data_IF_299449172714
#
_entry.id   IF_299449172714
#
_cell.length_a   1.000
_cell.length_b   1.000
_cell.length_c   1.000
_cell.angle_alpha   90.00
_cell.angle_beta   90.00
_cell.angle_gamma   90.00
#
_symmetry.space_group_name_H-M   'P 1'
#
loop_
_entity.id
_entity.type
_entity.pdbx_description
1 polymer ?
#
# COMPACT_ATOMS: atom_id res chain seq x y z
N UNK A 1 -10.44 -13.18 -4.91
CA UNK A 1 -9.98 -11.88 -4.12
C UNK A 1 -10.94 -12.07 -3.13
N UNK A 2 -10.60 -10.80 -2.19
CA UNK A 2 -11.83 -10.17 -1.32
C UNK A 2 -12.54 -9.26 -1.88
N UNK A 3 -13.67 -8.92 -1.09
CA UNK A 3 -14.07 -7.35 -1.86
C UNK A 3 -12.76 -6.34 -2.35
N UNK A 4 -12.01 -6.23 -1.49
CA UNK A 4 -11.17 -5.29 -1.79
C UNK A 4 -10.40 -5.61 -3.43
N UNK A 5 -10.57 -6.81 -3.87
CA UNK A 5 -10.35 -7.10 -4.97
C UNK A 5 -8.44 -7.48 -4.88
N UNK A 6 -7.49 -8.04 -6.19
CA UNK A 6 -6.58 -7.90 -6.32
C UNK A 6 -5.48 -6.82 -6.38
N UNK A 7 -6.28 -5.69 -6.28
CA UNK A 7 -5.83 -4.28 -6.08
C UNK A 7 -7.16 -3.54 -6.06
N UNK A 8 -6.94 -2.21 -5.35
CA UNK A 8 -8.07 -1.48 -5.27
C UNK A 8 -7.81 0.16 -6.02
N UNK A 9 -7.61 0.90 -5.36
CA UNK A 9 -7.97 2.43 -6.09
C UNK A 9 -6.21 2.55 -6.28
N UNK A 10 -5.23 1.74 -5.86
CA UNK A 10 -3.63 2.20 -5.87
C UNK A 10 -3.30 2.06 -7.41
N UNK A 11 -2.88 3.11 -7.87
CA UNK A 11 -2.66 3.08 -9.21
C UNK A 11 -0.93 2.14 -9.48
N UNK A 12 -1.22 1.47 -10.65
CA UNK A 12 0.52 1.18 -10.87
C UNK A 12 0.82 2.32 -11.70
N UNK A 13 2.27 1.98 -12.08
CA UNK A 13 2.85 2.58 -12.94
C UNK A 13 3.56 1.78 -13.98
N UNK A 14 4.15 2.64 -14.90
CA UNK A 14 4.63 1.83 -16.21
C UNK A 14 5.89 2.75 -17.04
N UNK A 15 6.54 2.52 -17.29
CA UNK A 15 8.20 3.14 -17.85
C UNK A 15 8.00 3.15 -19.60
N UNK A 16 7.41 4.19 -19.75
CA UNK A 16 7.11 4.60 -21.25
C UNK A 16 8.31 3.98 -22.37
N UNK A 17 9.70 3.76 -21.64
CA UNK A 17 10.67 2.92 -22.51
C UNK A 17 10.34 1.61 -22.68
N UNK A 18 9.45 0.91 -21.32
CA UNK A 18 9.42 -0.78 -21.59
C UNK A 18 7.76 -0.54 -21.23
N UNK A 19 6.79 -0.22 -22.38
CA UNK A 19 5.71 -0.42 -21.91
C UNK A 19 4.61 -1.58 -21.56
N UNK A 20 5.55 -2.57 -21.91
CA UNK A 20 4.85 -3.99 -22.04
C UNK A 20 5.07 -4.30 -20.22
N UNK A 21 6.19 -3.89 -19.34
CA UNK A 21 6.16 -4.30 -17.87
C UNK A 21 5.18 -2.97 -17.13
N UNK A 22 4.33 -3.70 -16.39
CA UNK A 22 3.63 -2.86 -14.81
C UNK A 22 4.13 -3.08 -13.48
N UNK A 23 3.98 -1.99 -13.38
CA UNK A 23 4.86 -2.15 -11.85
C UNK A 23 3.42 -2.00 -11.17
N UNK A 24 2.66 -3.31 -10.56
CA UNK A 24 1.48 -3.63 -9.80
C UNK A 24 1.85 -3.59 -8.01
N UNK A 25 1.56 -2.64 -7.27
CA UNK A 25 0.97 -3.00 -6.19
C UNK A 25 -0.46 -3.93 -5.79
N UNK A 26 -0.55 -4.92 -5.09
CA UNK A 26 -1.51 -5.56 -4.86
C UNK A 26 -1.80 -6.00 -3.75
N UNK A 27 -3.14 -6.75 -3.68
CA UNK A 27 -3.58 -6.87 -2.17
C UNK A 27 -3.67 -8.89 -2.49
N UNK A 28 -3.12 -9.37 -1.18
CA UNK A 28 -3.35 -11.01 -1.03
C UNK A 28 -4.34 -11.26 0.21
N UNK A 29 -5.58 -10.94 0.09
CA UNK A 29 -6.85 -11.48 0.42
C UNK A 29 -7.69 -12.28 -0.24
N UNK A 30 -8.79 -12.70 0.98
CA UNK A 30 -9.83 -14.01 0.43
C UNK A 30 -10.99 -13.55 1.34
N UNK A 31 -12.43 -13.71 0.78
CA UNK A 31 -13.55 -13.55 2.08
C UNK A 31 -14.28 -14.57 2.15
N UNK A 32 -14.92 -14.47 2.77
CA UNK A 32 -16.38 -15.13 3.29
C UNK A 32 -17.34 -14.05 3.27
N UNK A 33 -18.34 -14.40 2.04
CA UNK A 33 -19.58 -13.36 1.65
C UNK A 33 -20.71 -14.56 2.12
N UNK A 34 -21.67 -14.09 3.02
CA UNK A 34 -22.58 -14.23 3.34
C UNK A 34 -23.60 -13.11 2.93
N UNK A 35 -24.78 -13.12 2.37
CA UNK A 35 -25.38 -12.54 1.79
C UNK A 35 -27.34 -12.34 3.25
N UNK A 36 -27.98 -11.17 3.46
CA UNK A 36 -28.82 -10.99 4.49
C UNK A 36 -29.77 -11.07 3.49
N UNK A 37 -30.51 -11.23 4.46
CA UNK A 37 -32.33 -10.83 3.76
C UNK A 37 -32.53 -9.62 3.72
N UNK A 38 -32.69 -8.64 3.05
CA UNK A 38 -33.31 -7.43 2.73
C UNK A 38 -34.49 -7.10 3.18
N UNK A 39 -34.65 -6.60 4.21
CA UNK A 39 -35.94 -6.28 4.95
C UNK A 39 -36.96 -4.87 4.50
N UNK A 40 -36.09 -3.47 4.40
CA UNK A 40 -36.28 -2.10 3.94
C UNK A 40 -35.40 -1.46 3.14
N UNK A 41 -35.71 -0.59 2.57
CA UNK A 41 -34.46 0.61 1.71
C UNK A 41 -35.39 2.14 2.59
N UNK A 42 -33.97 2.68 2.89
CA UNK A 42 -34.17 4.09 3.59
C UNK A 42 -32.88 4.93 2.43
N UNK A 43 -33.62 5.91 1.61
CA UNK A 43 -32.59 7.12 1.67
C UNK A 43 -31.54 7.56 2.13
N UNK A 44 -30.44 7.31 1.90
CA UNK A 44 -29.14 8.06 2.86
C UNK A 44 -28.67 6.92 3.70
N UNK A 45 -29.04 6.00 4.11
CA UNK A 45 -28.67 4.50 4.41
C UNK A 45 -27.60 3.74 3.76
N UNK A 46 -26.78 3.24 4.18
CA UNK A 46 -25.67 2.18 3.35
C UNK A 46 -26.96 1.17 3.18
N UNK A 47 -26.57 0.44 1.58
CA UNK A 47 -27.21 -0.47 1.29
C UNK A 47 -26.49 -1.43 0.34
N UNK A 48 -26.38 -2.55 1.56
CA UNK A 48 -24.59 -3.50 1.37
C UNK A 48 -25.49 -5.07 1.71
N UNK A 49 -26.51 -5.35 2.76
CA UNK A 49 -26.77 -6.46 2.95
C UNK A 49 -26.11 -7.86 3.33
N UNK A 50 -25.18 -7.86 3.37
CA UNK A 50 -23.64 -8.87 3.32
C UNK A 50 -23.00 -8.73 4.33
N UNK A 51 -22.84 -9.56 5.16
CA UNK A 51 -21.57 -9.94 6.48
C UNK A 51 -20.30 -10.24 5.25
N UNK A 52 -19.28 -9.73 5.33
CA UNK A 52 -18.44 -9.80 4.67
C UNK A 52 -16.82 -10.35 5.75
N UNK A 53 -16.63 -11.25 5.87
CA UNK A 53 -15.22 -11.63 6.79
C UNK A 53 -14.24 -11.98 5.77
N UNK A 54 -13.15 -11.13 5.98
CA UNK A 54 -11.81 -11.11 5.39
C UNK A 54 -10.80 -11.91 5.45
N UNK A 55 -9.95 -12.85 5.13
CA UNK A 55 -8.97 -13.30 5.78
C UNK A 55 -7.81 -13.53 5.04
N UNK A 56 -6.36 -13.64 5.24
CA UNK A 56 -5.50 -14.11 4.55
C UNK A 56 -5.37 -15.64 4.23
N UNK A 57 -5.42 -15.75 2.72
CA UNK A 57 -5.37 -17.65 2.10
C UNK A 57 -3.86 -17.97 2.74
N UNK A 58 -3.11 -17.21 2.92
CA UNK A 58 -1.64 -17.54 3.65
C UNK A 58 -0.96 -16.29 4.69
N UNK A 59 -0.68 -16.82 5.89
CA UNK A 59 -0.58 -16.22 6.60
C UNK A 59 0.90 -15.26 6.20
N UNK A 60 0.96 -14.05 6.60
CA UNK A 60 2.16 -13.29 6.40
C UNK A 60 2.36 -13.29 4.94
N UNK A 61 1.34 -12.98 4.16
CA UNK A 61 1.54 -12.40 3.32
C UNK A 61 0.01 -11.77 2.66
N UNK A 62 0.09 -10.58 3.05
CA UNK A 62 -1.04 -9.37 2.91
C UNK A 62 -1.19 -8.63 1.81
N UNK A 63 0.17 -8.25 1.11
CA UNK A 63 0.32 -7.68 -0.10
C UNK A 63 1.78 -8.34 -1.06
N UNK A 64 1.57 -7.99 -1.89
CA UNK A 64 2.47 -8.05 -2.97
C UNK A 64 2.54 -6.46 -4.41
N UNK A 65 4.23 -6.46 -4.31
CA UNK A 65 4.24 -5.52 -5.41
C UNK A 65 5.47 -6.37 -6.76
N UNK A 66 4.71 -6.53 -7.28
CA UNK A 66 5.14 -7.07 -8.79
C UNK A 66 5.47 -6.20 -10.21
N UNK A 67 6.76 -6.62 -11.05
CA UNK A 67 6.34 -6.50 -12.54
C UNK A 67 5.49 -7.27 -13.32
N UNK A 68 4.73 -7.01 -14.06
CA UNK A 68 3.84 -7.96 -14.50
C UNK A 68 4.03 -7.44 -16.08
N UNK A 69 4.16 -8.50 -17.13
CA UNK A 69 4.31 -8.63 -18.16
C UNK A 69 2.70 -8.38 -19.11
N UNK A 70 1.83 -7.55 -19.40
CA UNK A 70 0.76 -7.30 -19.82
C UNK A 70 0.51 -8.28 -21.13
N UNK A 71 1.66 -8.18 -22.30
CA UNK A 71 1.65 -9.29 -23.13
C UNK A 71 1.17 -10.62 -22.87
N UNK A 72 1.93 -10.88 -22.41
CA UNK A 72 2.21 -12.38 -21.73
C UNK A 72 1.42 -13.03 -20.71
N UNK A 73 0.61 -11.83 -19.88
CA UNK A 73 -0.11 -12.28 -18.47
C UNK A 73 0.71 -12.82 -18.01
N UNK A 74 2.32 -12.60 -17.70
CA UNK A 74 3.25 -13.52 -16.98
C UNK A 74 3.94 -12.15 -15.62
N UNK A 75 3.81 -13.00 -14.91
CA UNK A 75 4.72 -11.74 -13.42
C UNK A 75 6.14 -12.21 -14.17
N UNK A 76 6.68 -11.12 -14.04
CA UNK A 76 8.36 -11.25 -14.34
C UNK A 76 9.21 -11.34 -13.09
N UNK A 77 9.03 -10.57 -12.10
CA UNK A 77 9.05 -11.06 -10.53
C UNK A 77 8.14 -10.16 -9.57
N UNK A 78 7.67 -10.62 -8.13
CA UNK A 78 7.58 -10.49 -7.49
C UNK A 78 7.95 -9.77 -5.99
N UNK A 79 7.90 -9.24 -5.08
CA UNK A 79 8.11 -9.02 -3.87
C UNK A 79 6.91 -9.47 -3.06
N UNK A 80 7.07 -10.00 -2.13
CA UNK A 80 6.26 -10.56 -1.41
C UNK A 80 6.12 -9.64 0.07
N UNK A 81 5.21 -9.03 0.34
CA UNK A 81 4.56 -8.12 1.34
C UNK A 81 3.71 -8.44 2.60
N UNK A 82 4.02 -8.40 4.48
CA UNK A 82 3.47 -8.83 4.88
C UNK A 82 2.30 -8.50 5.45
N UNK A 83 2.33 -6.84 4.63
CA UNK A 83 1.27 -5.72 5.06
C UNK A 83 0.84 -5.41 3.79
N UNK A 84 -0.55 -4.75 3.04
CA UNK A 84 -0.74 -4.68 1.98
C UNK A 84 -0.19 -3.22 1.13
N UNK A 85 -0.16 -3.89 -0.04
CA UNK A 85 0.65 -2.59 -0.89
C UNK A 85 -0.80 -1.16 -0.94
N UNK A 86 -1.15 -0.74 -0.50
CA UNK A 86 -2.60 -0.17 -0.75
C UNK A 86 -1.73 1.46 -1.07
N UNK A 87 -0.28 1.89 -1.33
CA UNK A 87 -0.01 3.16 -1.83
C UNK A 87 -0.26 3.03 -3.53
N UNK A 88 -0.22 3.62 -4.60
CA UNK A 88 0.22 4.02 -5.69
C UNK A 88 1.95 3.64 -5.78
N UNK A 89 2.34 3.04 -7.03
CA UNK A 89 3.55 2.70 -7.33
C UNK A 89 4.16 3.98 -8.34
N UNK A 90 5.42 3.81 -8.63
CA UNK A 90 6.21 5.45 -9.58
C UNK A 90 7.69 4.43 -9.90
N UNK A 91 7.58 4.50 -11.24
CA UNK A 91 8.92 4.22 -11.49
C UNK A 91 9.11 5.26 -12.89
N UNK A 92 10.66 5.09 -12.31
CA UNK A 92 11.52 6.36 -13.01
C UNK A 92 12.86 5.98 -13.84
N UNK A 93 12.86 6.26 -15.06
CA UNK A 93 13.79 6.15 -15.93
C UNK A 93 15.31 6.09 -15.51
N UNK A 94 15.79 6.15 -14.13
CA UNK A 94 16.94 5.39 -13.65
C UNK A 94 16.91 4.00 -13.03
N UNK A 95 15.56 3.20 -13.50
CA UNK A 95 15.49 1.60 -13.29
C UNK A 95 15.16 1.39 -11.86
N UNK A 96 14.26 2.58 -11.28
CA UNK A 96 13.89 2.36 -9.87
C UNK A 96 12.77 2.93 -9.92
N UNK A 97 11.76 1.79 -9.00
CA UNK A 97 10.56 1.90 -8.61
C UNK A 97 9.88 2.24 -7.05
N UNK A 98 9.22 2.55 -6.61
CA UNK A 98 9.11 3.35 -5.68
C UNK A 98 7.56 3.20 -4.77
N UNK A 99 7.35 2.47 -3.88
CA UNK A 99 6.45 1.60 -3.33
C UNK A 99 6.19 2.02 -1.76
N UNK A 100 5.00 1.77 -1.24
CA UNK A 100 5.11 1.84 0.38
C UNK A 100 3.75 0.73 0.90
N UNK A 101 3.45 0.55 2.05
CA UNK A 101 3.00 -0.53 2.57
C UNK A 101 2.49 0.04 3.70
N UNK A 102 0.97 -0.72 4.07
CA UNK A 102 -0.33 -0.40 5.02
C UNK A 102 0.93 0.16 6.25
N UNK A 103 1.74 -0.25 6.56
CA UNK A 103 2.51 0.07 8.25
C UNK A 103 3.68 1.20 7.98
N UNK A 104 3.83 1.68 6.59
CA UNK A 104 4.96 2.39 6.23
C UNK A 104 6.01 2.62 5.84
N UNK A 105 6.50 1.04 5.52
CA UNK A 105 7.50 0.80 5.02
C UNK A 105 7.77 1.43 3.67
N UNK A 106 8.21 2.50 3.23
CA UNK A 106 8.71 3.20 1.90
C UNK A 106 10.14 2.41 0.99
N UNK A 107 9.73 1.88 0.20
CA UNK A 107 10.81 1.48 -0.25
C UNK A 107 11.10 1.78 -1.89
N UNK A 108 12.31 1.68 -2.09
CA UNK A 108 12.76 1.50 -3.64
C UNK A 108 13.29 0.31 -4.11
N UNK A 109 12.74 -0.11 -5.04
CA UNK A 109 13.06 -1.06 -5.75
C UNK A 109 13.76 -1.12 -6.98
N UNK A 110 14.93 -1.84 -7.46
CA UNK A 110 15.25 -2.14 -9.06
C UNK A 110 14.28 -2.84 -10.11
N UNK A 111 13.77 -1.63 -10.48
CA UNK A 111 12.72 -1.82 -11.83
C UNK A 111 12.86 -3.35 -12.64
N UNK A 112 14.12 -3.86 -12.95
CA UNK A 112 14.40 -5.48 -13.32
C UNK A 112 13.99 -6.15 -12.87
N UNK A 113 15.09 -6.12 -11.64
CA UNK A 113 14.98 -7.61 -10.73
C UNK A 113 13.95 -7.79 -9.71
N UNK A 114 13.51 -6.41 -8.73
CA UNK A 114 12.51 -6.50 -7.88
C UNK A 114 13.81 -6.21 -6.37
N UNK A 115 15.12 -6.32 -6.63
CA UNK A 115 15.79 -6.21 -5.47
C UNK A 115 15.43 -5.14 -4.84
N UNK A 116 15.29 -4.96 -3.74
CA UNK A 116 15.23 -3.65 -2.31
C UNK A 116 16.59 -3.03 -2.56
N UNK A 117 16.74 -1.89 -3.03
CA UNK A 117 17.89 -0.96 -2.59
C UNK A 117 18.13 -0.20 -1.98
N UNK A 118 16.54 0.56 -1.04
CA UNK A 118 16.27 1.09 -0.06
C UNK A 118 15.24 1.19 0.75
N UNK A 119 15.16 1.15 2.00
CA UNK A 119 13.50 1.25 2.19
C UNK A 119 13.88 2.02 3.93
N UNK A 120 13.03 2.83 4.31
CA UNK A 120 12.64 3.59 5.15
C UNK A 120 11.06 3.27 5.83
N UNK A 121 11.46 3.92 7.27
CA UNK A 121 9.95 3.47 7.79
C UNK A 121 9.49 4.79 8.03
N UNK A 122 7.86 5.30 7.66
CA UNK A 122 7.60 6.56 7.57
C UNK A 122 6.66 6.21 8.94
N UNK A 123 6.55 7.55 9.69
CA UNK A 123 5.37 7.76 10.85
C UNK A 123 3.96 6.86 10.39
N UNK A 124 3.18 6.09 9.42
CA UNK A 124 2.28 6.06 9.36
C UNK A 124 2.22 5.06 8.15
N UNK A 125 1.05 4.62 7.77
CA UNK A 125 0.63 3.40 6.69
C UNK A 125 0.82 4.68 5.47
N UNK A 126 0.76 3.73 4.20
CA UNK A 126 1.35 4.61 3.30
C UNK A 126 0.10 4.41 2.05
N UNK A 127 -0.72 4.78 1.74
CA UNK A 127 -2.03 5.01 0.87
C UNK A 127 -2.17 5.65 -0.18
N UNK A 128 -1.38 7.08 0.25
CA UNK A 128 -0.59 7.55 -1.03
C UNK A 128 -0.08 7.12 -2.25
N UNK A 129 0.22 8.16 -3.38
CA UNK A 129 1.02 7.52 -4.49
C UNK A 129 2.58 8.70 -4.03
N UNK A 130 3.64 8.20 -4.36
CA UNK A 130 4.96 9.06 -4.70
C UNK A 130 4.70 9.42 -5.57
N UNK A 131 5.65 10.94 -5.75
CA UNK A 131 5.74 11.37 -7.01
C UNK A 131 6.94 11.90 -6.84
N UNK A 132 7.75 11.72 -8.20
CA UNK A 132 8.99 12.86 -8.34
C UNK A 132 8.51 13.74 -9.04
N UNK A 133 9.82 14.93 -8.83
CA UNK A 133 10.13 16.29 -9.42
C UNK A 133 11.41 16.70 -9.04
N UNK A 134 11.78 17.54 -9.74
CA UNK A 134 13.16 18.76 -9.86
C UNK A 134 12.70 19.83 -9.20
N UNK A 135 13.75 20.53 -8.57
CA UNK A 135 13.64 21.35 -8.07
C UNK A 135 15.54 22.45 -8.29
N UNK A 136 15.69 23.49 -8.74
CA UNK A 136 17.16 23.82 -8.71
C UNK A 136 17.93 22.16 -9.68
N UNK A 137 17.80 21.86 -10.77
CA UNK A 137 18.37 20.77 -11.08
C UNK A 137 18.27 19.10 -10.32
N UNK A 138 17.76 18.97 -8.87
CA UNK A 138 17.90 18.36 -7.90
C UNK A 138 17.01 17.44 -7.76
N UNK A 139 16.96 16.28 -8.08
CA UNK A 139 15.29 15.59 -8.42
C UNK A 139 14.99 15.20 -6.71
N UNK A 140 13.82 15.11 -6.59
CA UNK A 140 12.99 14.94 -5.02
C UNK A 140 12.06 13.22 -5.34
N UNK A 141 11.66 12.76 -4.77
CA UNK A 141 10.88 11.65 -4.51
C UNK A 141 9.75 12.12 -2.99
N UNK A 142 8.91 12.54 -3.20
CA UNK A 142 7.62 12.95 -2.29
C UNK A 142 6.66 11.33 -2.38
N UNK A 143 6.14 11.72 -0.90
CA UNK A 143 5.02 10.47 -0.51
C UNK A 143 4.20 10.83 0.91
N UNK A 144 2.62 11.06 0.27
CA UNK A 144 2.32 10.84 1.94
C UNK A 144 2.05 10.04 2.57
N UNK A 145 2.31 9.77 3.83
CA UNK A 145 1.87 8.88 5.27
C UNK A 145 0.87 8.94 5.68
N UNK A 146 -0.29 8.34 5.69
CA UNK A 146 -1.10 8.66 6.73
C UNK A 146 -2.22 7.82 6.33
N UNK A 147 -2.44 6.50 7.51
CA UNK A 147 -3.06 5.43 7.57
C UNK A 147 -5.10 5.63 7.05
N UNK A 148 -5.45 4.90 6.12
CA UNK A 148 -6.89 5.17 5.61
C UNK A 148 -7.20 4.41 4.53
N UNK A 149 -7.90 4.77 3.76
CA UNK A 149 -9.01 4.42 3.09
C UNK A 149 -9.62 3.26 3.61
N UNK A 150 -9.93 2.06 2.64
CA UNK A 150 -11.09 0.84 3.20
C UNK A 150 -10.16 0.40 3.92
N UNK A 151 -8.35 0.01 3.76
CA UNK A 151 -7.84 -0.91 4.02
C UNK A 151 -7.30 -0.53 6.23
N UNK A 152 -7.57 0.92 5.97
CA UNK A 152 -7.12 1.69 6.67
C UNK A 152 -8.08 2.06 8.06
N UNK A 153 -9.72 1.81 7.48
CA UNK A 153 -11.11 2.29 7.82
C UNK A 153 -10.89 1.98 9.16
N UNK A 154 -10.87 0.79 9.81
CA UNK A 154 -10.88 0.04 11.28
C UNK A 154 -9.56 1.50 12.09
N UNK A 155 -8.39 1.91 11.46
CA UNK A 155 -7.86 2.68 12.84
C UNK A 155 -8.31 3.75 12.64
N UNK A 156 -8.58 4.61 11.18
CA UNK A 156 -9.21 5.77 10.97
C UNK A 156 -10.22 6.39 11.69
N UNK A 157 -11.40 5.59 11.63
CA UNK A 157 -12.81 5.54 12.60
C UNK A 157 -12.94 4.84 13.88
N UNK A 158 -11.62 4.24 14.20
CA UNK A 158 -11.85 3.72 15.70
C UNK A 158 -12.38 2.67 15.98
N UNK A 159 -12.59 1.80 15.13
CA UNK A 159 -13.71 0.85 14.87
C UNK A 159 -13.43 -0.38 15.92
N UNK A 160 -14.50 -1.00 16.29
CA UNK A 160 -13.99 -2.09 16.99
C UNK A 160 -13.69 -3.32 15.93
N UNK A 161 -12.87 -3.83 16.77
CA UNK A 161 -11.52 -4.95 16.17
C UNK A 161 -11.89 -6.19 16.12
N UNK A 162 -13.22 -6.76 17.46
CA UNK A 162 -13.70 -7.72 18.01
C UNK A 162 -15.20 -8.20 16.53
N UNK A 163 -15.18 -6.75 16.11
CA UNK A 163 -16.57 -7.16 15.30
C UNK A 163 -15.96 -7.56 13.95
N UNK A 164 -15.81 -9.26 13.20
CA UNK A 164 -15.09 -9.55 12.36
C UNK A 164 -15.70 -8.83 11.20
N UNK A 165 -17.06 -8.35 10.99
CA UNK A 165 -17.62 -8.11 10.04
C UNK A 165 -17.67 -6.67 9.80
N UNK A 166 -17.22 -5.57 10.84
CA UNK A 166 -17.13 -4.25 10.65
C UNK A 166 -16.71 -3.64 9.24
N UNK A 167 -16.67 -2.61 8.93
CA UNK A 167 -16.61 -2.19 7.77
C UNK A 167 -16.48 -3.26 6.28
N UNK A 168 -17.35 -4.11 5.87
CA UNK A 168 -17.65 -5.03 5.27
C UNK A 168 -16.34 -5.74 5.36
N UNK A 169 -15.93 -6.24 6.43
CA UNK A 169 -14.91 -7.41 6.62
C UNK A 169 -13.59 -6.56 7.04
N UNK A 170 -13.58 -5.27 7.30
CA UNK A 170 -11.92 -4.72 7.01
C UNK A 170 -11.26 -4.83 8.53
N UNK A 171 -11.95 -4.86 9.27
CA UNK A 171 -11.90 -4.86 10.81
C UNK A 171 -11.06 -6.27 11.26
N UNK A 172 -11.94 -7.22 10.44
CA UNK A 172 -11.16 -8.24 10.95
C UNK A 172 -9.12 -8.45 10.07
N UNK A 173 -9.73 -8.42 8.59
CA UNK A 173 -8.42 -7.72 8.08
C UNK A 173 -7.19 -7.10 8.94
N UNK A 174 -7.36 -5.89 9.36
CA UNK A 174 -6.96 -5.18 10.18
C UNK A 174 -6.27 -5.58 11.66
N UNK A 175 -7.09 -6.41 12.25
CA UNK A 175 -6.90 -6.89 13.46
C UNK A 175 -6.02 -8.26 13.38
N UNK A 176 -5.80 -9.34 11.94
CA UNK A 176 -4.92 -9.94 11.79
C UNK A 176 -3.44 -9.25 10.83
N UNK A 177 -3.59 -8.24 10.64
CA UNK A 177 -2.59 -7.87 10.22
C UNK A 177 -1.53 -6.77 11.35
N UNK A 178 -2.69 -6.51 12.50
CA UNK A 178 -1.84 -5.72 13.47
C UNK A 178 -2.05 -4.10 13.16
N UNK A 179 -3.10 -3.85 12.07
CA UNK A 179 -2.81 -1.98 11.86
C UNK A 179 -3.26 -1.28 12.53
N UNK A 180 -4.09 -1.87 14.05
CA UNK A 180 -4.36 -0.98 15.09
C UNK A 180 -2.86 -0.46 15.64
N UNK A 181 -1.90 -1.29 15.44
CA UNK A 181 -1.01 -0.26 16.04
C UNK A 181 0.56 0.52 15.12
N UNK A 182 -0.65 0.81 14.22
CA UNK A 182 -0.20 1.71 12.60
C UNK A 182 -0.13 2.96 13.36
N UNK A 183 0.46 4.29 14.01
CA UNK A 183 -0.13 5.39 14.13
C UNK A 183 -1.21 6.18 12.96
N UNK A 184 -2.18 7.03 13.08
CA UNK A 184 -2.75 7.85 12.35
C UNK A 184 -1.70 8.74 11.65
N UNK A 185 -1.78 9.42 10.95
CA UNK A 185 -0.61 10.18 10.40
C UNK A 185 -1.49 11.32 9.39
N UNK A 186 -0.51 12.01 8.33
CA UNK A 186 -0.82 13.16 7.92
C UNK A 186 0.29 14.15 7.29
N UNK A 187 1.25 12.87 6.87
CA UNK A 187 2.56 13.95 6.66
C UNK A 187 3.44 14.13 5.48
N UNK A 188 3.90 14.64 4.90
CA UNK A 188 4.52 14.74 3.33
C UNK A 188 5.62 14.37 3.68
N UNK A 189 5.99 13.00 3.53
CA UNK A 189 8.06 12.81 3.51
C UNK A 189 8.44 13.04 2.07
N UNK A 190 9.57 13.49 2.39
CA UNK A 190 10.34 14.08 0.81
C UNK A 190 11.89 13.60 1.16
N UNK A 191 12.39 12.75 0.00
CA UNK A 191 13.65 12.61 -0.05
C UNK A 191 14.45 12.84 -1.42
N UNK A 192 15.36 12.81 -1.24
CA UNK A 192 16.69 13.38 -2.40
C UNK A 192 17.91 12.24 -2.26
N UNK A 193 18.85 12.38 -3.22
CA UNK A 193 20.50 11.98 -3.02
C UNK A 193 21.18 13.17 -1.77
N UNK A 194 21.51 13.10 -1.35
CA UNK A 194 22.69 13.75 -0.22
C UNK A 194 23.59 14.72 -1.38
N UNK A 195 24.05 15.72 -1.39
CA UNK A 195 25.16 16.19 -1.70
C UNK A 195 26.45 16.72 -1.04
N UNK A 196 27.54 16.72 -1.59
CA UNK A 196 28.80 16.69 -0.87
C UNK A 196 28.05 17.55 0.76
N UNK A 197 27.57 18.82 0.49
CA UNK A 197 27.35 19.65 1.99
C UNK A 197 26.28 19.08 2.58
N UNK A 198 25.71 18.06 2.54
CA UNK A 198 24.71 17.19 3.13
C UNK A 198 24.73 15.75 3.02
N UNK A 199 25.75 15.13 4.05
CA UNK A 199 25.67 13.57 4.24
C UNK A 199 24.33 13.34 4.47
N UNK A 200 23.44 11.99 4.03
CA UNK A 200 22.57 11.69 4.16
C UNK A 200 22.07 11.53 6.00
N UNK A 201 20.83 11.45 6.11
CA UNK A 201 20.27 11.74 7.97
C UNK A 201 20.56 10.31 8.20
N UNK A 202 20.98 9.59 7.81
CA UNK A 202 21.65 8.10 8.07
C UNK A 202 22.34 8.08 9.11
N UNK A 203 22.98 8.83 9.85
CA UNK A 203 23.73 8.89 10.76
C UNK A 203 23.26 9.86 11.99
N UNK A 204 22.33 10.38 11.94
CA UNK A 204 21.44 11.17 13.23
C UNK A 204 21.06 9.80 14.25
N UNK A 205 21.91 9.57 14.86
CA UNK A 205 21.69 8.93 16.15
C UNK A 205 20.37 8.70 16.73
N UNK A 206 20.26 7.60 17.09
CA UNK A 206 18.99 7.59 18.40
C UNK A 206 19.46 8.52 19.64
N UNK A 207 18.32 9.40 20.42
CA UNK A 207 18.54 9.39 21.62
C UNK A 207 18.30 8.24 22.62
N UNK A 208 19.26 8.09 23.22
CA UNK A 208 19.63 7.56 24.71
C UNK A 208 18.20 7.30 25.30
#
# INVERSE_FOLDING_TARGET
PSAMGGKDQQPVAVDPSNPQVFFVPTNQWCMEDTPLKRTSTQQGSGYAFANVYMYEPTAGLAGQFQAFDVDTGKIVWKIPDKYQTWGGALVTAGGVAFYGDMVGDFRAVDAKTGKVLWQRKLGSGIIGNPISYAVNGQQYVSVFAGIGGWSGLPVAAGLNFSDKFGAIGATAMAKTTNLNLVPQGGTLYTFRLGGAEHPSIADAETPK
#
